data_IF_030270940148
#
_entry.id   IF_030270940148
#
_cell.length_a   1.000
_cell.length_b   1.000
_cell.length_c   1.000
_cell.angle_alpha   90.00
_cell.angle_beta   90.00
_cell.angle_gamma   90.00
#
_symmetry.space_group_name_H-M   'P 1'
#
loop_
_entity.id
_entity.type
_entity.pdbx_description
1 polymer ?
#
# COMPACT_ATOMS: atom_id res chain seq x y z
N UNK A 1 -3.56 21.51 -13.27
CA UNK A 1 -2.59 21.47 -12.22
C UNK A 1 -2.67 19.61 -12.63
N UNK A 2 -1.24 19.10 -13.06
CA UNK A 2 -0.57 17.90 -13.63
C UNK A 2 -0.67 16.79 -12.21
N UNK A 3 -1.06 15.76 -12.09
CA UNK A 3 -1.18 15.26 -11.44
C UNK A 3 0.66 14.51 -10.80
N UNK A 4 1.17 14.59 -11.98
CA UNK A 4 2.65 14.14 -11.88
C UNK A 4 3.28 15.42 -11.40
N UNK A 5 3.14 16.72 -11.44
CA UNK A 5 3.47 17.75 -10.36
C UNK A 5 3.11 17.56 -9.51
N UNK A 6 2.11 17.37 -8.37
CA UNK A 6 1.21 17.21 -7.24
C UNK A 6 2.46 16.26 -6.32
N UNK A 7 2.07 14.86 -7.49
CA UNK A 7 2.86 13.32 -6.68
C UNK A 7 4.34 13.32 -6.74
N UNK A 8 4.92 13.95 -7.25
CA UNK A 8 6.82 14.02 -7.45
C UNK A 8 6.94 15.09 -6.24
N UNK A 9 6.09 15.87 -5.57
CA UNK A 9 6.63 17.02 -4.63
C UNK A 9 5.95 16.27 -3.32
N UNK A 10 5.54 14.83 -3.11
CA UNK A 10 5.20 14.17 -1.94
C UNK A 10 6.41 13.58 -2.06
N UNK A 11 7.04 14.24 -0.34
CA UNK A 11 8.14 13.88 0.66
C UNK A 11 7.96 12.32 0.93
N UNK A 12 8.70 11.29 0.98
CA UNK A 12 8.49 10.17 1.20
C UNK A 12 7.92 10.14 2.91
N UNK A 13 7.13 8.47 2.66
CA UNK A 13 5.90 8.11 3.62
C UNK A 13 6.24 6.36 3.65
N UNK A 14 5.41 6.26 4.57
CA UNK A 14 5.11 4.94 4.90
C UNK A 14 3.42 4.64 5.52
N UNK A 15 2.55 3.84 4.75
CA UNK A 15 1.60 3.57 4.95
C UNK A 15 0.96 2.17 5.29
N UNK A 16 0.93 1.82 6.88
CA UNK A 16 0.34 0.56 6.80
C UNK A 16 -0.68 0.26 8.11
N UNK A 17 -1.11 -0.80 8.08
CA UNK A 17 -2.20 -1.10 9.04
C UNK A 17 -1.80 -0.90 10.49
N UNK A 18 -0.36 -1.05 10.70
CA UNK A 18 -0.24 -0.76 12.38
C UNK A 18 -0.71 0.74 13.14
N UNK A 19 -1.24 0.01 14.22
CA UNK A 19 -1.70 1.36 14.93
C UNK A 19 -0.65 2.14 15.60
N UNK A 20 -0.61 3.25 15.09
CA UNK A 20 -0.03 4.80 16.12
C UNK A 20 0.09 4.34 17.45
N UNK A 21 1.50 4.06 18.27
CA UNK A 21 1.00 4.16 19.82
C UNK A 21 1.29 6.01 20.08
N UNK A 22 0.51 6.61 20.88
CA UNK A 22 0.69 7.82 21.18
C UNK A 22 2.25 9.08 21.55
N UNK A 23 3.07 8.14 21.99
CA UNK A 23 4.48 8.06 22.08
C UNK A 23 5.22 7.65 21.38
N UNK A 24 5.29 6.96 20.46
CA UNK A 24 6.05 7.07 19.28
C UNK A 24 6.26 7.98 18.39
N UNK A 25 7.90 8.11 18.19
CA UNK A 25 8.19 9.32 16.78
C UNK A 25 8.59 8.86 16.06
N UNK A 26 8.37 9.50 14.59
CA UNK A 26 8.92 9.13 13.27
C UNK A 26 10.16 8.79 13.39
N UNK A 27 10.60 7.47 13.04
CA UNK A 27 11.85 7.02 12.93
C UNK A 27 11.83 5.76 13.92
N UNK A 28 10.82 5.92 15.20
CA UNK A 28 10.98 4.70 15.98
C UNK A 28 9.87 3.94 15.95
N UNK A 29 9.59 3.98 14.35
CA UNK A 29 8.38 2.78 14.34
C UNK A 29 8.68 1.47 13.51
N UNK A 30 8.59 0.14 14.19
CA UNK A 30 8.82 -0.93 13.94
C UNK A 30 7.64 -1.67 13.08
N UNK A 31 7.89 -1.74 11.84
CA UNK A 31 6.63 -1.93 10.90
C UNK A 31 6.51 -3.95 10.71
N UNK A 32 7.32 -3.99 11.35
CA UNK A 32 7.92 -5.93 11.24
C UNK A 32 6.18 -6.34 11.20
N UNK A 33 5.42 -6.02 12.68
CA UNK A 33 4.25 -6.63 12.58
C UNK A 33 3.11 -6.05 11.89
N UNK A 34 3.62 -5.49 11.05
CA UNK A 34 2.28 -4.44 9.89
C UNK A 34 2.10 -5.81 9.29
N UNK A 35 0.77 -6.07 9.03
CA UNK A 35 0.19 -6.57 8.35
C UNK A 35 0.33 -6.25 6.90
N UNK A 36 -0.05 -4.81 6.82
CA UNK A 36 -0.05 -4.17 5.19
C UNK A 36 1.19 -2.96 5.62
N UNK A 37 2.22 -2.73 4.13
CA UNK A 37 3.21 -1.95 4.67
C UNK A 37 3.25 -1.55 3.00
N UNK A 38 2.96 -0.26 2.73
CA UNK A 38 3.73 0.77 1.73
C UNK A 38 4.85 1.82 1.70
N UNK A 39 5.51 1.97 1.13
CA UNK A 39 6.73 2.92 1.18
C UNK A 39 6.72 3.43 -0.30
N UNK A 40 6.49 4.52 -0.09
CA UNK A 40 6.35 5.69 -1.21
C UNK A 40 7.08 6.51 -1.07
N UNK A 41 7.89 7.12 -2.61
CA UNK A 41 8.55 7.96 -2.57
C UNK A 41 8.72 8.78 -4.10
N UNK A 42 8.08 10.11 -3.65
CA UNK A 42 8.05 10.75 -5.41
C UNK A 42 6.43 10.35 -5.71
N UNK A 43 5.65 9.85 -5.26
CA UNK A 43 4.62 9.31 -5.39
C UNK A 43 4.74 7.52 -6.26
N UNK A 44 5.86 7.36 -6.19
CA UNK A 44 6.38 5.74 -6.39
C UNK A 44 6.22 4.91 -5.35
N UNK A 45 5.81 3.59 -5.81
CA UNK A 45 5.83 2.59 -4.72
C UNK A 45 7.29 2.01 -4.87
N UNK A 46 8.25 1.95 -3.52
CA UNK A 46 9.67 1.58 -3.65
C UNK A 46 9.36 0.57 -3.05
N UNK A 47 8.54 0.23 -2.17
CA UNK A 47 8.17 -0.75 -1.08
C UNK A 47 7.06 -1.32 -0.29
N UNK A 48 6.72 -2.91 -0.53
CA UNK A 48 5.29 -3.26 0.03
C UNK A 48 5.46 -4.47 0.93
N UNK A 49 5.29 -4.87 1.58
CA UNK A 49 4.66 -6.25 2.51
C UNK A 49 3.22 -6.24 2.93
N UNK A 50 3.08 -7.67 2.58
CA UNK A 50 1.55 -8.42 2.98
C UNK A 50 2.28 -9.28 4.11
N UNK A 51 1.21 -9.68 5.19
CA UNK A 51 1.36 -10.75 6.05
C UNK A 51 0.00 -10.96 6.46
N UNK A 52 -0.80 -11.64 5.42
CA UNK A 52 -2.48 -12.28 5.53
C UNK A 52 -2.22 -13.48 6.16
N UNK A 53 -3.18 -14.23 6.38
CA UNK A 53 -3.30 -15.68 7.13
C UNK A 53 -3.36 -15.84 6.15
N UNK A 54 -2.58 -17.46 6.17
CA UNK A 54 -2.51 -18.17 4.77
C UNK A 54 -2.00 -17.63 3.60
N UNK A 55 -1.38 -16.41 3.23
CA UNK A 55 -0.34 -15.66 2.38
C UNK A 55 1.39 -16.53 2.43
N UNK A 56 1.23 -16.99 1.46
CA UNK A 56 2.92 -17.61 1.10
C UNK A 56 3.53 -16.30 1.28
N UNK A 57 5.12 -16.52 1.53
CA UNK A 57 6.31 -15.32 0.88
C UNK A 57 6.02 -15.17 -0.19
N UNK A 58 5.72 -15.98 -1.58
CA UNK A 58 5.78 -15.70 -3.20
C UNK A 58 4.46 -15.02 -3.04
N UNK A 59 3.65 -15.17 -2.39
CA UNK A 59 2.27 -14.20 -2.89
C UNK A 59 2.70 -12.70 -2.55
N UNK A 60 3.38 -12.30 -1.35
CA UNK A 60 4.07 -11.63 -0.90
C UNK A 60 5.13 -10.43 -1.98
N UNK A 61 6.06 -11.47 -2.42
CA UNK A 61 6.88 -11.27 -3.48
C UNK A 61 6.52 -10.67 -4.26
N UNK A 62 5.11 -11.20 -4.91
CA UNK A 62 4.71 -11.10 -6.17
C UNK A 62 4.13 -9.90 -6.24
N UNK A 63 3.41 -9.06 -5.10
CA UNK A 63 2.53 -8.22 -4.46
C UNK A 63 3.86 -7.28 -4.51
N UNK A 64 4.57 -7.44 -4.09
CA UNK A 64 5.58 -6.47 -4.07
C UNK A 64 6.17 -5.99 -5.55
N UNK A 65 7.02 -6.84 -6.83
CA UNK A 65 7.04 -6.87 -7.88
C UNK A 65 5.43 -5.76 -8.55
N UNK A 66 4.64 -6.84 -8.43
CA UNK A 66 3.74 -5.88 -9.43
C UNK A 66 3.49 -3.95 -8.81
N UNK A 67 3.82 -3.78 -7.39
CA UNK A 67 3.57 -2.66 -7.10
C UNK A 67 4.56 -1.82 -7.31
N UNK A 68 5.54 -2.35 -7.08
CA UNK A 68 7.57 -1.63 -7.77
C UNK A 68 7.28 -0.75 -8.67
N UNK A 69 7.36 0.40 -8.50
CA UNK A 69 7.84 1.60 -9.45
C UNK A 69 6.15 1.99 -10.35
N UNK A 70 5.27 1.23 -9.56
CA UNK A 70 3.99 1.73 -10.11
C UNK A 70 3.49 3.19 -9.17
N UNK A 71 3.11 4.20 -9.97
CA UNK A 71 2.84 5.32 -9.19
C UNK A 71 1.49 5.14 -8.30
N UNK A 72 1.35 5.74 -7.29
CA UNK A 72 0.13 5.27 -6.50
C UNK A 72 -0.92 5.79 -6.53
N UNK A 73 -1.11 7.23 -7.17
CA UNK A 73 -2.19 7.82 -8.13
C UNK A 73 -2.76 6.35 -9.13
N UNK A 74 -1.52 6.01 -9.82
CA UNK A 74 -2.26 5.43 -11.62
C UNK A 74 -2.84 3.91 -10.26
N UNK A 75 -2.96 3.61 -9.46
CA UNK A 75 -3.84 2.43 -8.93
C UNK A 75 -4.85 2.84 -8.85
N UNK A 76 -6.05 1.87 -9.74
CA UNK A 76 -7.75 2.53 -9.16
C UNK A 76 -8.46 1.39 -8.64
N UNK A 77 -7.35 0.26 -8.50
CA UNK A 77 -8.18 -0.96 -8.36
C UNK A 77 -7.40 -1.72 -7.19
N UNK A 78 -7.10 -1.50 -6.14
CA UNK A 78 -6.32 -2.63 -4.93
C UNK A 78 -6.54 -3.81 -4.44
N UNK A 79 -7.93 -4.31 -4.95
CA UNK A 79 -8.61 -5.42 -4.75
C UNK A 79 -8.13 -6.16 -6.39
N UNK A 80 -8.07 -5.60 -7.63
CA UNK A 80 -7.70 -6.65 -8.80
C UNK A 80 -5.91 -6.94 -8.53
N UNK A 81 -5.02 -5.88 -8.15
CA UNK A 81 -3.90 -6.23 -7.85
C UNK A 81 -3.38 -6.95 -6.52
N UNK A 82 -4.21 -7.08 -5.69
CA UNK A 82 -3.93 -8.32 -4.40
C UNK A 82 -4.23 -10.06 -4.97
N UNK A 83 -5.23 -9.58 -5.92
CA UNK A 83 -5.77 -10.73 -6.76
C UNK A 83 -4.77 -11.47 -7.67
N UNK A 84 -4.30 -10.09 -8.82
CA UNK A 84 -3.03 -10.88 -9.43
C UNK A 84 -1.82 -11.60 -8.52
N UNK A 85 -1.44 -10.50 -7.50
CA UNK A 85 -0.57 -11.53 -6.70
C UNK A 85 -1.10 -12.88 -6.31
N UNK A 86 -2.13 -13.07 -6.22
CA UNK A 86 -2.64 -14.18 -6.04
C UNK A 86 -3.17 -14.32 -4.42
N UNK A 87 -3.29 -13.08 -3.83
CA UNK A 87 -3.50 -12.70 -2.62
C UNK A 87 -5.05 -12.94 -2.27
N UNK A 88 -6.04 -14.45 -2.52
CA UNK A 88 -7.50 -14.02 -2.75
C UNK A 88 -8.04 -14.69 -1.37
N UNK A 89 -7.83 -14.71 0.01
CA UNK A 89 -7.95 -15.07 1.38
C UNK A 89 -8.62 -14.26 1.71
N UNK A 90 -10.08 -14.44 2.34
CA UNK A 90 -10.94 -13.29 3.29
C UNK A 90 -10.47 -12.50 3.59
N UNK A 91 -8.89 -12.44 4.41
CA UNK A 91 -8.53 -11.38 4.77
C UNK A 91 -8.17 -10.42 3.84
N UNK A 92 -6.85 -11.00 2.93
CA UNK A 92 -6.49 -10.28 1.82
C UNK A 92 -7.20 -9.46 1.40
N UNK A 93 -8.62 -9.96 0.82
CA UNK A 93 -9.75 -9.38 0.44
C UNK A 93 -10.26 -8.16 1.17
N UNK A 94 -10.50 -8.52 2.88
CA UNK A 94 -11.05 -7.67 3.40
C UNK A 94 -9.59 -6.65 3.72
N UNK A 95 -8.17 -6.65 3.34
CA UNK A 95 -7.44 -6.07 3.62
C UNK A 95 -7.07 -4.85 2.16
N UNK A 96 -7.36 -5.48 1.19
CA UNK A 96 -7.54 -4.89 -0.26
C UNK A 96 -8.76 -3.54 0.07
N UNK A 97 -9.80 -4.08 0.24
CA UNK A 97 -11.03 -3.06 0.25
C UNK A 97 -10.51 -2.13 1.29
N UNK A 98 -10.27 -2.09 2.36
CA UNK A 98 -9.20 -1.28 3.16
C UNK A 98 -8.03 -0.43 3.00
N UNK A 99 -7.61 -1.11 1.87
CA UNK A 99 -6.34 -0.09 1.54
C UNK A 99 -7.09 0.55 0.56
N UNK A 100 -7.66 0.11 -0.34
CA UNK A 100 -8.79 1.40 -1.46
C UNK A 100 -9.48 1.94 -0.25
N UNK A 101 -10.00 2.18 0.38
CA UNK A 101 -10.78 3.31 1.50
C UNK A 101 -9.84 4.33 1.68
N UNK A 102 -8.71 3.82 2.06
CA UNK A 102 -7.29 4.65 2.75
C UNK A 102 -6.59 5.99 1.33
N UNK A 103 -6.42 4.53 0.26
CA UNK A 103 -5.49 5.32 -0.53
C UNK A 103 -5.97 5.84 -1.45
N UNK A 104 -7.05 5.43 -1.83
CA UNK A 104 -8.15 5.46 -3.46
C UNK A 104 -7.99 7.66 -3.59
N UNK A 105 -7.75 7.83 -4.44
CA UNK A 105 -8.06 9.21 -4.87
C UNK A 105 -9.96 9.19 -4.94
N UNK A 106 -10.36 10.38 -4.32
CA UNK A 106 -11.71 10.30 -4.56
C UNK A 106 -11.81 10.63 -6.41
N UNK A 107 -12.54 9.71 -6.96
CA UNK A 107 -13.33 9.85 -7.92
C UNK A 107 -13.76 11.45 -8.50
N UNK A 108 -13.28 12.41 -9.28
CA UNK A 108 -13.63 13.42 -9.45
C UNK A 108 -14.61 13.26 -10.21
N UNK A 109 -15.73 13.85 -9.08
CA UNK A 109 -17.23 13.69 -9.97
C UNK A 109 -17.05 15.17 -11.43
N UNK A 110 -17.10 14.45 -12.22
CA UNK A 110 -17.38 15.41 -13.61
C UNK A 110 -18.81 15.51 -13.65
#
# INVERSE_FOLDING_TARGET
MSLDWTYLQTPQFTFSDLPLRPEQKEGEIDYSDAKFRLDVRYGAITGCQLKTKGATTQQSERLAQILEKQHLHEIKDWQAVFKEAGSETKEAIDMAKWVQSMLSIPSQSI
#
